data_IF_419340878135
#
_entry.id   IF_419340878135
#
_cell.length_a   1.000
_cell.length_b   1.000
_cell.length_c   1.000
_cell.angle_alpha   90.00
_cell.angle_beta   90.00
_cell.angle_gamma   90.00
#
_symmetry.space_group_name_H-M   'P 1'
#
loop_
_entity.id
_entity.type
_entity.pdbx_description
1 polymer ?
#
# COMPACT_ATOMS: atom_id res chain seq x y z
N UNK A 1 -19.02 -26.15 -31.12
CA UNK A 1 -18.33 -27.80 -31.23
C UNK A 1 -19.56 -28.97 -30.84
N UNK A 2 -19.17 -29.87 -31.03
CA UNK A 2 -20.00 -31.04 -30.64
C UNK A 2 -20.18 -31.76 -29.02
N UNK A 3 -20.92 -31.60 -28.62
CA UNK A 3 -21.22 -32.08 -27.01
C UNK A 3 -20.34 -32.67 -26.56
N UNK A 4 -19.78 -33.61 -27.55
CA UNK A 4 -19.15 -34.61 -27.24
C UNK A 4 -17.67 -34.24 -26.98
N UNK A 5 -17.38 -33.36 -28.24
CA UNK A 5 -15.97 -32.84 -28.01
C UNK A 5 -15.37 -31.60 -26.49
N UNK A 6 -17.07 -30.79 -26.54
CA UNK A 6 -16.79 -30.43 -25.52
C UNK A 6 -16.66 -31.47 -23.99
N UNK A 7 -17.60 -32.21 -23.69
CA UNK A 7 -17.19 -33.01 -22.44
C UNK A 7 -15.74 -33.50 -22.53
N UNK A 8 -14.80 -34.32 -23.56
CA UNK A 8 -13.50 -34.54 -23.36
C UNK A 8 -12.70 -33.24 -22.74
N UNK A 9 -13.37 -32.11 -23.10
CA UNK A 9 -12.08 -30.57 -23.24
C UNK A 9 -12.42 -30.51 -21.91
N UNK A 10 -13.60 -30.42 -21.55
CA UNK A 10 -13.82 -29.87 -19.77
C UNK A 10 -13.48 -30.81 -18.83
N UNK A 11 -13.31 -32.20 -19.22
CA UNK A 11 -12.51 -33.14 -18.24
C UNK A 11 -10.96 -32.67 -18.08
N UNK A 12 -10.25 -32.03 -18.83
CA UNK A 12 -9.20 -31.80 -18.64
C UNK A 12 -8.64 -30.24 -17.91
N UNK A 13 -9.91 -29.49 -17.56
CA UNK A 13 -10.16 -28.54 -16.59
C UNK A 13 -10.68 -29.12 -15.12
N UNK A 14 -9.37 -28.57 -13.86
CA UNK A 14 -9.61 -28.87 -12.55
C UNK A 14 -10.99 -28.46 -12.28
N UNK A 15 -11.43 -27.67 -12.52
CA UNK A 15 -13.21 -26.76 -12.29
C UNK A 15 -13.77 -28.35 -12.33
N UNK A 16 -13.83 -29.30 -13.10
CA UNK A 16 -14.84 -30.08 -13.72
C UNK A 16 -14.25 -31.40 -13.39
N UNK A 17 -13.43 -31.75 -12.08
CA UNK A 17 -12.49 -32.96 -12.02
C UNK A 17 -13.51 -34.04 -11.24
N UNK A 18 -14.48 -33.55 -10.60
CA UNK A 18 -15.17 -34.10 -9.59
C UNK A 18 -16.84 -34.04 -10.56
N UNK A 19 -17.10 -33.30 -11.52
CA UNK A 19 -18.51 -34.03 -12.11
C UNK A 19 -18.57 -34.99 -12.39
N UNK A 20 -20.10 -36.20 -11.84
CA UNK A 20 -20.08 -37.55 -12.44
C UNK A 20 -19.86 -37.02 -14.27
N UNK A 21 -20.43 -38.21 -14.93
CA UNK A 21 -20.67 -38.01 -16.35
C UNK A 21 -22.17 -37.71 -16.68
N UNK A 22 -22.80 -37.59 -15.86
CA UNK A 22 -24.19 -37.15 -15.96
C UNK A 22 -24.57 -35.33 -16.22
N UNK A 23 -23.59 -34.86 -14.74
CA UNK A 23 -23.02 -33.75 -14.74
C UNK A 23 -22.51 -32.84 -15.68
N UNK A 24 -21.34 -33.48 -16.30
CA UNK A 24 -20.82 -32.62 -17.16
C UNK A 24 -21.62 -32.64 -18.81
N UNK A 25 -22.27 -33.99 -19.00
CA UNK A 25 -22.69 -34.14 -20.15
C UNK A 25 -23.94 -32.88 -20.09
N UNK A 26 -24.72 -32.60 -18.67
CA UNK A 26 -25.64 -32.06 -18.56
C UNK A 26 -25.09 -30.25 -19.01
N UNK A 27 -24.28 -30.28 -18.35
CA UNK A 27 -23.60 -28.80 -18.71
C UNK A 27 -23.14 -28.64 -19.92
N UNK A 28 -22.46 -28.82 -20.82
CA UNK A 28 -21.70 -29.14 -22.17
C UNK A 28 -22.68 -29.18 -22.93
N UNK A 29 -24.20 -30.09 -23.07
CA UNK A 29 -25.06 -29.46 -23.61
C UNK A 29 -25.67 -27.72 -22.88
N UNK A 30 -25.57 -27.19 -22.13
CA UNK A 30 -26.69 -26.33 -21.52
C UNK A 30 -25.34 -24.89 -21.95
N UNK A 31 -24.16 -25.33 -21.57
CA UNK A 31 -23.27 -23.91 -21.65
C UNK A 31 -23.55 -23.13 -23.23
N UNK A 32 -23.51 -22.28 -23.49
CA UNK A 32 -23.06 -20.63 -24.64
C UNK A 32 -21.83 -21.12 -24.70
N UNK A 33 -22.00 -20.98 -26.32
CA UNK A 33 -20.18 -20.79 -27.35
C UNK A 33 -20.45 -19.55 -27.28
N UNK A 34 -19.19 -19.01 -27.12
CA UNK A 34 -18.81 -17.65 -27.49
C UNK A 34 -17.67 -17.22 -28.58
N UNK A 35 -17.50 -16.85 -29.62
CA UNK A 35 -16.67 -16.52 -30.37
C UNK A 35 -15.97 -15.33 -30.55
N UNK A 36 -15.14 -14.70 -30.44
CA UNK A 36 -14.93 -13.20 -30.67
C UNK A 36 -13.09 -13.36 -31.46
N UNK A 37 -13.20 -12.10 -32.20
CA UNK A 37 -11.78 -11.74 -32.87
C UNK A 37 -10.83 -11.28 -32.28
N UNK A 38 -9.61 -11.35 -32.83
CA UNK A 38 -8.23 -10.87 -32.01
C UNK A 38 -8.29 -9.35 -31.99
N UNK A 39 -8.36 -8.61 -30.98
CA UNK A 39 -8.54 -7.32 -30.95
C UNK A 39 -9.73 -7.47 -29.89
N UNK A 40 -10.84 -8.11 -30.17
CA UNK A 40 -12.23 -7.97 -29.36
C UNK A 40 -11.59 -7.71 -27.87
N UNK A 41 -12.40 -6.82 -27.42
CA UNK A 41 -12.17 -6.21 -25.94
C UNK A 41 -13.66 -7.23 -25.23
N UNK A 42 -13.13 -8.55 -24.29
CA UNK A 42 -14.57 -9.00 -23.76
C UNK A 42 -15.41 -8.34 -22.49
N UNK A 43 -14.43 -7.48 -21.37
CA UNK A 43 -14.86 -6.52 -20.63
C UNK A 43 -14.13 -5.33 -20.23
N UNK A 44 -14.38 -4.30 -19.70
CA UNK A 44 -14.06 -3.16 -19.12
C UNK A 44 -13.59 -3.81 -17.74
N UNK A 45 -12.53 -3.55 -17.39
CA UNK A 45 -12.29 -3.05 -15.97
C UNK A 45 -13.08 -2.14 -15.32
N UNK A 46 -14.01 -2.47 -14.07
CA UNK A 46 -15.50 -1.70 -13.05
C UNK A 46 -16.72 -1.86 -14.20
N UNK A 47 -16.69 -3.02 -15.20
CA UNK A 47 -18.48 -2.79 -15.94
C UNK A 47 -18.40 -3.72 -14.37
N UNK A 48 -19.95 -3.95 -14.65
CA UNK A 48 -21.02 -5.02 -13.66
C UNK A 48 -20.81 -6.58 -14.37
N UNK A 49 -20.57 -7.44 -14.26
CA UNK A 49 -21.04 -8.97 -14.79
C UNK A 49 -21.73 -9.84 -13.97
N UNK A 50 -22.41 -10.53 -14.51
CA UNK A 50 -22.88 -12.09 -14.34
C UNK A 50 -22.71 -12.95 -14.87
N UNK A 51 -21.62 -13.33 -15.29
CA UNK A 51 -20.68 -14.21 -16.01
C UNK A 51 -19.62 -14.82 -16.07
N UNK A 52 -18.87 -15.72 -16.35
CA UNK A 52 -17.74 -16.43 -16.17
C UNK A 52 -16.95 -16.92 -17.65
N UNK A 53 -16.15 -16.97 -17.54
CA UNK A 53 -15.52 -17.49 -19.31
C UNK A 53 -14.33 -18.45 -18.93
N UNK A 54 -14.50 -19.84 -19.69
CA UNK A 54 -14.04 -20.48 -19.73
C UNK A 54 -13.12 -20.38 -21.31
N UNK A 55 -11.91 -20.35 -21.26
CA UNK A 55 -10.69 -20.14 -22.67
C UNK A 55 -10.59 -21.69 -23.34
N UNK A 56 -11.85 -21.85 -24.28
CA UNK A 56 -11.02 -23.28 -25.17
C UNK A 56 -9.92 -23.81 -26.18
N UNK A 57 -9.80 -21.72 -26.85
CA UNK A 57 -9.01 -22.06 -27.73
C UNK A 57 -8.46 -20.40 -27.92
N UNK A 58 -7.61 -20.17 -28.28
CA UNK A 58 -6.79 -19.14 -28.47
C UNK A 58 -5.92 -18.29 -27.30
N UNK A 59 -6.04 -16.99 -27.26
CA UNK A 59 -5.56 -16.41 -26.16
C UNK A 59 -5.81 -15.23 -25.63
N UNK A 60 -5.84 -14.66 -24.21
CA UNK A 60 -6.63 -13.66 -23.85
C UNK A 60 -5.54 -12.80 -23.31
N UNK A 61 -5.52 -11.88 -23.13
CA UNK A 61 -4.76 -10.42 -22.28
C UNK A 61 -5.43 -9.82 -21.60
N UNK A 62 -4.74 -9.88 -20.22
CA UNK A 62 -5.66 -9.51 -18.96
C UNK A 62 -4.87 -7.93 -18.41
N UNK A 63 -5.51 -6.75 -18.24
CA UNK A 63 -5.08 -5.43 -17.94
C UNK A 63 -5.50 -5.06 -17.03
N UNK A 64 -5.08 -4.46 -16.33
CA UNK A 64 -5.14 -3.26 -14.77
C UNK A 64 -4.91 -1.96 -15.09
N UNK A 65 -6.08 -0.73 -15.27
CA UNK A 65 -5.18 0.32 -15.18
C UNK A 65 -4.27 0.48 -15.98
N UNK A 66 -4.12 -0.42 -17.33
CA UNK A 66 -3.72 -0.38 -18.56
C UNK A 66 -2.41 -0.73 -18.86
N UNK A 67 -2.26 -1.42 -17.40
CA UNK A 67 -0.97 -2.67 -17.23
C UNK A 67 -1.12 -3.88 -17.20
N UNK A 68 -0.36 -4.71 -17.99
CA UNK A 68 -0.17 -6.24 -18.62
C UNK A 68 -0.30 -6.70 -17.18
N UNK A 69 -0.97 -7.85 -16.97
CA UNK A 69 -0.66 -8.64 -15.88
C UNK A 69 -0.35 -9.91 -16.53
N UNK A 70 -1.22 -10.63 -17.18
CA UNK A 70 -0.99 -11.98 -17.83
C UNK A 70 -1.34 -11.87 -19.28
N UNK A 71 -1.21 -13.85 -19.66
CA UNK A 71 -2.16 -13.93 -20.62
C UNK A 71 -2.93 -14.83 -20.02
N UNK A 72 -4.03 -15.55 -20.52
CA UNK A 72 -5.06 -16.47 -20.47
C UNK A 72 -4.52 -17.44 -21.48
N UNK A 73 -4.42 -18.83 -20.96
CA UNK A 73 -4.55 -19.90 -22.05
C UNK A 73 -5.50 -20.91 -22.01
N UNK A 74 -5.81 -21.69 -22.73
CA UNK A 74 -6.76 -22.31 -23.28
C UNK A 74 -6.33 -23.46 -22.04
N UNK A 75 -7.95 -23.96 -21.44
CA UNK A 75 -8.16 -24.37 -20.00
C UNK A 75 -7.91 -23.53 -18.89
N UNK A 76 -7.99 -22.36 -18.75
CA UNK A 76 -8.13 -21.12 -17.88
C UNK A 76 -9.44 -20.41 -17.92
N UNK A 77 -9.64 -20.17 -17.27
CA UNK A 77 -10.88 -19.42 -17.06
C UNK A 77 -10.98 -17.79 -16.15
N UNK A 78 -11.96 -16.73 -16.45
CA UNK A 78 -11.66 -15.76 -15.95
C UNK A 78 -13.18 -15.40 -15.46
N UNK A 79 -13.24 -13.83 -15.05
CA UNK A 79 -14.64 -12.95 -14.75
C UNK A 79 -15.23 -13.98 -13.59
N UNK A 80 -14.65 -15.09 -13.21
CA UNK A 80 -15.09 -15.79 -11.52
C UNK A 80 -15.51 -14.97 -10.37
N UNK A 81 -14.70 -13.54 -10.43
CA UNK A 81 -14.72 -12.80 -9.35
C UNK A 81 -15.88 -12.30 -9.60
N UNK A 82 -16.50 -11.64 -10.43
CA UNK A 82 -17.47 -11.01 -10.58
C UNK A 82 -18.89 -11.55 -10.17
N UNK A 83 -19.02 -12.92 -9.99
CA UNK A 83 -19.93 -13.86 -9.73
C UNK A 83 -19.78 -14.50 -8.08
N UNK A 84 -18.76 -15.07 -7.61
CA UNK A 84 -18.16 -15.07 -6.61
C UNK A 84 -18.55 -13.71 -5.38
N UNK A 85 -17.89 -12.85 -5.60
CA UNK A 85 -17.80 -11.55 -5.07
C UNK A 85 -19.03 -10.66 -4.71
N UNK A 86 -19.85 -10.69 -6.15
CA UNK A 86 -20.47 -9.95 -6.71
C UNK A 86 -19.84 -8.47 -6.81
N UNK A 87 -19.29 -8.24 -7.34
CA UNK A 87 -18.06 -7.01 -7.20
C UNK A 87 -18.16 -7.02 -9.21
N UNK A 88 -17.93 -5.67 -9.33
CA UNK A 88 -17.69 -5.25 -11.07
C UNK A 88 -16.40 -5.83 -11.16
N UNK A 89 -16.26 -5.80 -12.50
CA UNK A 89 -14.99 -6.38 -13.38
C UNK A 89 -13.58 -6.24 -12.81
N UNK A 90 -12.87 -6.91 -11.98
CA UNK A 90 -11.33 -6.35 -11.57
C UNK A 90 -10.60 -6.12 -12.53
N UNK A 91 -10.28 -6.35 -13.87
CA UNK A 91 -8.98 -5.97 -14.78
C UNK A 91 -10.61 -5.84 -16.18
N UNK A 92 -9.80 -5.30 -17.24
CA UNK A 92 -10.09 -5.20 -18.29
C UNK A 92 -9.25 -6.63 -19.22
N UNK A 93 -9.90 -7.40 -19.94
CA UNK A 93 -9.95 -8.28 -21.13
C UNK A 93 -9.95 -8.37 -22.58
N UNK A 94 -8.86 -8.82 -23.42
CA UNK A 94 -9.01 -8.62 -24.53
C UNK A 94 -8.61 -9.37 -25.26
N UNK A 95 -8.55 -9.89 -26.56
CA UNK A 95 -8.24 -10.82 -27.29
C UNK A 95 -7.10 -10.99 -27.74
N UNK A 96 -6.02 -11.46 -27.92
CA UNK A 96 -4.28 -11.52 -28.19
C UNK A 96 -4.79 -12.01 -29.40
N UNK A 97 -4.98 -13.35 -29.84
CA UNK A 97 -6.02 -13.82 -30.83
C UNK A 97 -7.02 -14.30 -30.97
N UNK A 98 -7.86 -14.98 -32.25
CA UNK A 98 -9.57 -15.38 -32.46
C UNK A 98 -9.37 -16.30 -31.50
N UNK A 99 -10.73 -16.06 -30.78
CA UNK A 99 -10.90 -17.09 -29.25
C UNK A 99 -12.06 -17.71 -29.30
N UNK A 100 -12.46 -18.76 -28.62
CA UNK A 100 -13.77 -19.74 -28.51
C UNK A 100 -13.94 -19.58 -26.94
N UNK A 101 -14.61 -19.20 -26.42
CA UNK A 101 -15.05 -19.15 -25.06
C UNK A 101 -16.29 -20.06 -24.72
N UNK A 102 -16.04 -20.51 -23.43
CA UNK A 102 -17.54 -21.17 -22.63
C UNK A 102 -18.18 -19.82 -22.27
N UNK A 103 -19.79 -19.57 -22.13
CA UNK A 103 -19.97 -18.87 -21.13
C UNK A 103 -20.83 -18.97 -20.04
N UNK A 104 -20.37 -19.22 -18.19
CA UNK A 104 -21.51 -19.54 -17.46
C UNK A 104 -22.08 -18.14 -16.97
N UNK A 105 -22.97 -18.26 -17.05
CA UNK A 105 -23.71 -17.79 -15.90
C UNK A 105 -23.84 -17.64 -14.87
N UNK A 106 -24.13 -16.85 -13.82
CA UNK A 106 -24.43 -16.64 -12.48
C UNK A 106 -25.35 -17.82 -12.23
N UNK A 107 -26.42 -18.23 -12.98
CA UNK A 107 -27.57 -19.08 -12.63
C UNK A 107 -26.97 -20.64 -12.98
N UNK A 108 -26.45 -20.54 -13.63
CA UNK A 108 -25.24 -21.66 -14.38
C UNK A 108 -24.35 -22.55 -12.95
N UNK A 109 -23.81 -21.31 -12.96
CA UNK A 109 -22.94 -21.31 -11.93
C UNK A 109 -23.31 -22.00 -10.30
N UNK A 110 -24.56 -21.57 -9.70
CA UNK A 110 -25.28 -22.14 -8.92
C UNK A 110 -25.54 -23.18 -8.92
N UNK A 111 -25.83 -23.45 -10.18
CA UNK A 111 -26.84 -24.67 -10.32
C UNK A 111 -25.85 -25.73 -10.65
N UNK A 112 -24.91 -25.92 -11.19
CA UNK A 112 -23.49 -26.83 -11.27
C UNK A 112 -22.90 -26.88 -10.22
N UNK A 113 -22.02 -25.77 -9.58
CA UNK A 113 -21.06 -25.69 -8.39
C UNK A 113 -21.62 -25.45 -7.36
N UNK A 114 -22.60 -24.62 -6.79
CA UNK A 114 -23.09 -24.93 -5.37
C UNK A 114 -23.43 -26.42 -5.00
N UNK A 115 -23.86 -27.12 -5.56
CA UNK A 115 -23.59 -28.61 -5.41
C UNK A 115 -22.86 -29.34 -5.32
N UNK A 116 -21.48 -29.06 -6.08
CA UNK A 116 -20.29 -29.44 -5.88
C UNK A 116 -19.41 -29.28 -4.79
N UNK A 117 -19.08 -29.06 -3.84
CA UNK A 117 -18.00 -28.29 -2.54
C UNK A 117 -16.80 -28.05 -2.92
N UNK A 118 -16.09 -29.77 -3.58
CA UNK A 118 -14.97 -29.47 -4.23
C UNK A 118 -14.20 -28.97 -5.01
N UNK A 119 -15.14 -28.55 -6.32
CA UNK A 119 -14.87 -28.13 -7.47
C UNK A 119 -15.27 -26.15 -7.02
N UNK A 120 -15.92 -26.08 -6.35
CA UNK A 120 -15.50 -24.53 -5.28
C UNK A 120 -14.10 -24.26 -4.36
N UNK A 121 -13.74 -25.48 -3.89
CA UNK A 121 -12.31 -25.48 -3.33
C UNK A 121 -11.58 -25.51 -4.38
N UNK A 122 -11.08 -26.25 -5.43
CA UNK A 122 -10.26 -25.71 -6.42
C UNK A 122 -10.39 -24.96 -7.49
N UNK A 123 -11.55 -23.54 -7.26
CA UNK A 123 -11.84 -22.98 -7.85
C UNK A 123 -11.08 -21.63 -6.63
N UNK A 124 -11.48 -21.96 -5.27
CA UNK A 124 -10.20 -21.31 -4.24
C UNK A 124 -9.01 -21.18 -4.41
N UNK A 125 -9.03 -22.58 -4.61
CA UNK A 125 -7.27 -23.13 -4.73
C UNK A 125 -6.48 -22.22 -6.06
N UNK A 126 -7.60 -22.59 -7.32
CA UNK A 126 -6.38 -21.79 -8.33
C UNK A 126 -6.27 -19.89 -7.50
N UNK A 127 -7.79 -19.32 -7.60
CA UNK A 127 -7.82 -17.80 -7.22
C UNK A 127 -6.20 -18.14 -6.38
N UNK A 128 -6.47 -18.73 -4.93
CA UNK A 128 -5.18 -18.38 -4.07
C UNK A 128 -4.09 -18.53 -4.57
N UNK A 129 -3.96 -19.56 -5.82
CA UNK A 129 -2.84 -19.48 -6.71
C UNK A 129 -2.52 -17.98 -7.54
N UNK A 130 -3.35 -17.40 -8.09
CA UNK A 130 -2.87 -16.34 -8.78
C UNK A 130 -3.08 -15.00 -7.67
N UNK A 131 -3.97 -14.94 -6.85
CA UNK A 131 -2.97 -14.40 -5.97
C UNK A 131 -2.21 -13.86 -5.31
N UNK A 132 -1.62 -15.66 -5.33
CA UNK A 132 0.20 -15.65 -4.60
C UNK A 132 0.94 -15.39 -6.13
N UNK A 133 0.92 -15.57 -6.94
CA UNK A 133 1.67 -14.87 -8.36
C UNK A 133 2.04 -13.60 -8.18
N UNK A 134 1.22 -13.26 -7.98
CA UNK A 134 0.94 -11.27 -8.00
C UNK A 134 1.68 -10.97 -6.67
N UNK A 135 2.12 -11.75 -5.55
CA UNK A 135 2.51 -11.34 -4.36
C UNK A 135 4.20 -12.07 -5.02
N UNK A 136 4.32 -12.81 -5.37
CA UNK A 136 5.89 -13.41 -6.14
C UNK A 136 6.02 -12.24 -7.05
N UNK A 137 5.43 -11.58 -7.78
CA UNK A 137 5.79 -10.84 -9.04
C UNK A 137 6.18 -9.36 -8.18
N UNK A 138 5.42 -8.83 -7.51
CA UNK A 138 5.40 -8.04 -6.45
C UNK A 138 7.01 -8.32 -5.64
N UNK A 139 7.10 -9.38 -4.94
CA UNK A 139 8.64 -9.80 -4.37
C UNK A 139 9.76 -9.68 -5.03
N UNK A 140 9.81 -9.69 -6.76
CA UNK A 140 10.33 -9.68 -7.78
C UNK A 140 10.96 -8.63 -8.12
N UNK A 141 10.24 -7.57 -8.11
CA UNK A 141 10.55 -6.08 -8.41
C UNK A 141 11.23 -5.19 -7.07
N UNK A 142 10.50 -6.33 -6.00
CA UNK A 142 10.83 -6.04 -4.80
C UNK A 142 12.76 -6.09 -4.55
N UNK A 143 13.46 -6.88 -4.98
CA UNK A 143 14.33 -7.83 -5.05
C UNK A 143 15.28 -6.98 -5.68
N UNK A 144 15.08 -6.26 -7.03
CA UNK A 144 15.40 -5.85 -7.96
C UNK A 144 15.32 -4.18 -7.76
N UNK A 145 14.34 -3.53 -6.59
CA UNK A 145 14.59 -2.84 -5.95
C UNK A 145 15.84 -2.55 -4.99
N UNK A 146 15.94 -3.80 -4.27
CA UNK A 146 16.74 -3.39 -3.32
C UNK A 146 18.27 -3.40 -3.71
N UNK A 147 18.34 -4.07 -4.82
CA UNK A 147 20.19 -4.48 -5.38
C UNK A 147 19.98 -2.89 -6.17
N UNK A 148 19.10 -2.44 -6.85
CA UNK A 148 18.99 -0.94 -7.64
C UNK A 148 19.49 0.21 -5.89
N UNK A 149 18.96 -0.32 -4.78
CA UNK A 149 19.45 0.90 -4.01
C UNK A 149 20.92 0.61 -3.13
N UNK A 150 20.83 -0.81 -3.15
CA UNK A 150 22.37 -1.50 -2.61
C UNK A 150 23.39 -0.48 -3.75
N UNK A 151 23.25 -0.52 -5.27
CA UNK A 151 24.36 -0.23 -5.87
C UNK A 151 24.02 1.52 -5.58
N UNK A 152 23.33 2.06 -5.73
CA UNK A 152 23.25 3.63 -5.61
C UNK A 152 23.68 3.93 -4.05
N UNK A 153 23.71 3.12 -3.09
CA UNK A 153 24.47 3.43 -2.06
C UNK A 153 25.60 3.19 -2.20
N UNK A 154 26.06 2.49 -3.09
CA UNK A 154 28.00 2.40 -2.94
C UNK A 154 27.94 3.73 -4.18
N UNK A 155 27.47 4.01 -4.75
CA UNK A 155 27.85 5.12 -5.72
C UNK A 155 27.89 6.26 -4.56
N UNK A 156 26.86 6.45 -4.03
CA UNK A 156 26.82 8.03 -2.79
C UNK A 156 28.10 7.77 -1.78
N UNK A 157 28.79 6.50 -1.67
CA UNK A 157 29.82 6.07 -0.83
C UNK A 157 30.91 7.21 -1.00
N UNK A 158 31.31 6.99 -2.62
CA UNK A 158 31.72 8.33 -3.64
C UNK A 158 32.00 9.61 -2.85
N UNK A 159 30.63 9.98 -2.38
CA UNK A 159 30.28 11.55 -1.61
C UNK A 159 31.17 11.68 -0.37
N UNK A 160 32.15 10.07 0.50
CA UNK A 160 32.38 10.69 1.69
C UNK A 160 33.89 11.28 1.11
N UNK A 161 34.22 10.73 0.10
CA UNK A 161 35.27 12.11 -0.12
C UNK A 161 35.31 13.34 -0.15
N UNK A 162 34.35 14.24 -0.38
CA UNK A 162 33.66 15.49 0.08
C UNK A 162 34.25 16.08 1.15
N UNK A 163 33.80 14.67 2.22
CA UNK A 163 34.51 15.11 3.86
C UNK A 163 35.45 15.24 4.14
N UNK A 164 36.65 14.59 3.03
CA UNK A 164 38.19 14.77 3.04
C UNK A 164 38.73 15.91 2.66
N UNK A 165 37.84 16.49 1.27
CA UNK A 165 38.35 17.86 0.54
C UNK A 165 38.09 18.79 1.49
N UNK A 166 36.91 18.81 2.27
CA UNK A 166 36.14 19.62 2.63
C UNK A 166 37.55 20.35 4.26
N UNK A 167 38.29 19.19 4.63
CA UNK A 167 39.28 19.22 5.54
C UNK A 167 40.31 19.56 5.20
N UNK A 168 40.52 19.94 3.36
CA UNK A 168 42.14 20.27 3.55
C UNK A 168 42.09 21.37 2.44
N UNK A 169 40.93 22.08 1.69
CA UNK A 169 40.64 23.29 1.45
C UNK A 169 40.20 24.32 1.92
N UNK A 170 40.81 26.06 2.20
CA UNK A 170 40.71 26.67 2.48
C UNK A 170 39.84 27.74 2.43
N UNK A 171 39.90 27.67 0.60
CA UNK A 171 39.03 28.51 -0.33
C UNK A 171 37.84 27.94 -0.13
N UNK A 172 36.83 29.08 0.55
CA UNK A 172 35.44 29.46 1.10
C UNK A 172 34.80 29.26 -0.15
N UNK A 173 34.91 29.43 -1.25
CA UNK A 173 33.91 29.59 -2.52
C UNK A 173 33.88 27.98 -2.90
N UNK A 174 34.96 27.53 -2.35
CA UNK A 174 35.04 25.83 -2.99
C UNK A 174 34.12 25.24 -1.89
N UNK A 175 34.83 25.61 -0.26
CA UNK A 175 33.60 25.03 0.56
C UNK A 175 32.31 25.23 0.67
N UNK A 176 31.78 26.24 -0.28
CA UNK A 176 30.33 26.33 -0.22
C UNK A 176 29.88 25.27 -1.13
N UNK A 177 30.41 25.21 -2.25
CA UNK A 177 30.50 24.16 -3.28
C UNK A 177 30.36 23.23 -2.55
N UNK A 178 31.26 22.46 -2.08
CA UNK A 178 31.29 21.32 -0.74
C UNK A 178 29.91 20.99 -0.32
N UNK A 179 29.55 21.94 0.41
CA UNK A 179 28.23 21.87 0.97
C UNK A 179 27.25 21.69 0.35
N UNK A 180 26.75 22.24 -0.63
CA UNK A 180 25.96 22.02 -1.15
C UNK A 180 25.81 20.65 -2.03
N UNK A 181 27.10 20.06 -2.71
CA UNK A 181 26.82 18.10 -2.53
C UNK A 181 26.83 17.81 -1.14
N UNK A 182 26.94 17.86 -0.45
CA UNK A 182 27.12 17.54 0.73
C UNK A 182 25.87 17.41 1.16
N UNK A 183 24.75 18.55 0.85
CA UNK A 183 23.29 18.54 1.18
C UNK A 183 22.25 17.86 0.43
N UNK A 184 22.63 17.60 -1.05
CA UNK A 184 22.28 16.80 -2.15
C UNK A 184 22.46 15.89 -2.04
N UNK A 185 23.50 14.70 -1.73
CA UNK A 185 23.59 13.77 -0.93
C UNK A 185 23.24 13.24 0.30
N UNK A 186 22.61 13.94 0.72
CA UNK A 186 21.98 13.95 2.30
C UNK A 186 20.49 13.72 2.11
N UNK A 187 19.88 14.80 1.12
CA UNK A 187 18.91 14.64 0.75
C UNK A 187 18.62 13.60 -0.33
N UNK A 188 19.48 12.86 -1.47
CA UNK A 188 19.18 11.95 -2.26
C UNK A 188 18.88 10.39 -1.31
N UNK A 189 19.93 10.48 0.18
CA UNK A 189 20.04 9.46 1.06
C UNK A 189 18.33 8.99 1.65
N UNK A 190 17.80 10.35 2.01
CA UNK A 190 16.86 10.53 2.51
C UNK A 190 15.25 10.42 1.73
N UNK A 191 15.66 10.33 0.36
CA UNK A 191 14.42 10.00 -0.48
C UNK A 191 14.75 8.51 -0.68
N UNK A 192 15.81 7.69 -0.69
CA UNK A 192 16.04 6.60 -1.14
C UNK A 192 15.40 6.02 0.06
N UNK A 193 16.06 5.84 1.16
CA UNK A 193 15.06 5.55 2.56
C UNK A 193 13.75 5.40 2.63
N UNK A 194 13.17 6.61 2.10
CA UNK A 194 11.72 6.39 1.92
C UNK A 194 10.81 5.78 0.65
N UNK A 195 11.84 5.95 -0.20
CA UNK A 195 11.44 4.81 -1.29
C UNK A 195 11.66 3.15 -0.95
N UNK A 196 12.81 3.04 -0.10
CA UNK A 196 12.80 1.59 0.72
C UNK A 196 11.75 1.31 1.28
N UNK A 197 10.90 2.64 2.36
CA UNK A 197 10.48 2.36 3.47
C UNK A 197 8.95 2.07 2.93
N UNK A 198 8.58 3.18 1.98
CA UNK A 198 7.33 2.57 0.94
C UNK A 198 7.34 0.99 0.12
N UNK A 199 8.25 0.52 -0.39
CA UNK A 199 8.44 -0.22 -0.80
C UNK A 199 7.99 -1.40 -0.11
N UNK A 200 9.47 -1.36 1.30
CA UNK A 200 9.08 -2.67 2.76
C UNK A 200 7.47 -2.65 3.07
N UNK A 201 6.74 -1.77 2.86
CA UNK A 201 5.06 -1.91 3.33
C UNK A 201 4.23 -2.20 2.35
N UNK A 202 4.38 -2.95 0.85
CA UNK A 202 3.80 -3.69 -0.06
C UNK A 202 4.27 -5.08 0.15
N UNK A 203 5.52 -5.15 0.90
CA UNK A 203 6.04 -6.91 0.68
C UNK A 203 5.54 -7.57 1.69
N UNK A 204 5.30 -6.98 2.94
CA UNK A 204 5.28 -7.36 4.63
C UNK A 204 3.53 -7.45 4.10
N UNK A 205 2.28 -8.52 4.98
CA UNK A 205 1.27 -8.14 5.18
C UNK A 205 1.40 -7.07 6.59
N UNK A 206 0.46 -5.65 6.78
CA UNK A 206 0.39 -5.17 7.32
C UNK A 206 -0.09 -5.76 8.72
N UNK A 207 0.69 -6.27 9.81
CA UNK A 207 0.27 -7.26 11.16
C UNK A 207 -0.21 -5.56 11.84
N UNK A 208 -1.72 -6.07 12.28
CA UNK A 208 -2.26 -5.25 12.96
C UNK A 208 -1.99 -5.94 14.26
N UNK A 209 -2.30 -5.39 15.62
CA UNK A 209 -2.06 -5.49 16.95
C UNK A 209 -2.87 -5.17 16.92
N UNK A 210 -3.60 -5.62 18.61
CA UNK A 210 -4.34 -5.05 19.41
C UNK A 210 -3.90 -4.73 20.30
N UNK A 211 -3.18 -3.61 20.99
CA UNK A 211 -2.22 -3.06 21.70
C UNK A 211 -2.67 -1.77 22.40
N UNK A 212 -1.99 -0.92 23.16
CA UNK A 212 -1.89 0.31 24.20
C UNK A 212 -0.83 0.96 23.44
N UNK A 213 -2.08 1.96 22.69
CA UNK A 213 -1.31 3.41 22.32
C UNK A 213 -0.48 4.00 23.30
N UNK A 214 -0.36 4.02 24.81
CA UNK A 214 0.07 4.65 26.12
C UNK A 214 1.85 3.76 25.53
N UNK A 215 1.71 2.26 26.00
CA UNK A 215 3.15 1.83 25.49
C UNK A 215 4.01 2.14 24.36
N UNK A 216 3.29 2.23 22.91
CA UNK A 216 3.60 2.78 21.92
C UNK A 216 4.85 4.18 22.19
N UNK A 217 3.87 4.97 22.94
CA UNK A 217 3.98 5.91 22.63
C UNK A 217 5.54 6.28 23.55
N UNK A 218 5.66 5.49 24.90
CA UNK A 218 6.62 5.39 25.60
C UNK A 218 7.84 4.80 24.89
N UNK A 219 8.00 3.88 24.45
CA UNK A 219 8.58 3.14 23.29
C UNK A 219 9.53 4.11 22.38
N UNK A 220 8.83 4.60 21.41
CA UNK A 220 9.38 6.03 20.83
C UNK A 220 10.12 7.12 21.35
N UNK A 221 9.78 7.33 22.97
CA UNK A 221 10.56 8.12 23.87
C UNK A 221 12.00 7.10 24.06
N UNK A 222 11.96 6.43 24.63
CA UNK A 222 12.82 5.98 25.17
C UNK A 222 13.99 5.28 24.13
N UNK A 223 13.29 4.79 22.38
CA UNK A 223 14.42 4.65 21.39
C UNK A 223 14.88 6.07 20.39
N UNK A 224 13.90 6.77 20.16
CA UNK A 224 14.26 7.56 19.30
C UNK A 224 14.40 9.02 19.75
N UNK A 225 13.28 9.60 20.38
CA UNK A 225 13.32 10.80 20.90
C UNK A 225 14.79 11.56 21.91
N UNK A 226 15.21 10.29 23.07
CA UNK A 226 16.64 10.32 23.28
C UNK A 226 17.87 10.36 22.36
N UNK A 227 18.03 9.46 21.09
CA UNK A 227 18.73 9.07 20.41
C UNK A 227 19.34 10.34 18.78
N UNK A 228 17.72 10.90 18.76
CA UNK A 228 17.97 11.83 17.52
C UNK A 228 18.48 13.12 17.66
N UNK A 229 19.56 13.57 17.05
CA UNK A 229 20.52 14.85 17.43
C UNK A 229 19.58 15.97 17.35
N UNK A 230 18.53 16.12 16.92
CA UNK A 230 17.52 17.47 16.67
C UNK A 230 16.55 17.10 17.85
N UNK A 231 16.57 16.40 18.91
CA UNK A 231 15.55 16.14 20.40
C UNK A 231 16.46 15.89 21.27
N UNK A 232 17.96 15.54 21.44
CA UNK A 232 18.39 15.21 22.40
C UNK A 232 19.00 15.96 23.55
N UNK A 233 18.69 17.12 23.01
CA UNK A 233 19.02 18.63 24.04
C UNK A 233 17.29 19.40 24.32
N UNK A 234 16.49 18.50 24.12
CA UNK A 234 14.94 19.14 23.98
C UNK A 234 14.09 18.51 24.75
N UNK A 235 13.09 19.33 25.84
CA UNK A 235 12.48 18.77 26.50
C UNK A 235 11.29 18.38 25.73
N UNK A 236 10.66 17.37 26.17
CA UNK A 236 9.59 16.79 25.53
C UNK A 236 8.29 16.25 26.96
N UNK A 237 7.33 17.30 26.76
CA UNK A 237 6.50 17.21 28.13
C UNK A 237 5.21 15.94 27.60
N UNK A 238 4.88 15.12 28.57
CA UNK A 238 4.11 14.04 28.21
C UNK A 238 2.50 14.33 29.01
N UNK A 239 1.69 14.10 28.77
CA UNK A 239 0.33 14.37 29.35
C UNK A 239 -0.64 13.23 29.05
N UNK A 240 0.05 11.74 29.09
CA UNK A 240 -0.60 10.62 29.02
C UNK A 240 -2.13 9.84 29.96
N UNK A 241 -3.18 9.71 29.42
CA UNK A 241 -4.17 9.36 29.97
C UNK A 241 -4.00 8.09 30.86
N UNK A 242 -4.17 7.99 31.88
CA UNK A 242 -3.93 6.93 33.07
C UNK A 242 -5.13 5.89 32.63
N UNK A 243 -5.72 5.59 31.40
CA UNK A 243 -6.78 5.09 30.52
C UNK A 243 -6.03 3.93 30.28
N UNK A 244 -6.03 2.53 29.97
CA UNK A 244 -5.52 1.74 29.22
C UNK A 244 -6.58 0.82 27.71
N UNK A 245 -6.68 1.75 27.32
CA UNK A 245 -7.40 1.09 26.19
C UNK A 245 -7.03 0.51 24.87
N UNK A 246 -7.58 -0.29 24.64
CA UNK A 246 -6.79 -1.63 23.49
C UNK A 246 -7.54 -1.18 21.85
N UNK A 247 -5.88 -0.49 21.10
CA UNK A 247 -6.70 -0.15 20.29
C UNK A 247 -5.90 -0.93 18.92
N UNK A 248 -6.77 -0.86 17.80
CA UNK A 248 -6.25 -1.97 16.63
C UNK A 248 -5.34 -1.18 15.45
N UNK A 249 -3.61 -1.53 15.73
CA UNK A 249 -3.04 -0.67 14.58
C UNK A 249 -2.15 -1.51 14.55
N UNK A 250 -0.80 -1.13 13.52
CA UNK A 250 -0.04 -1.27 12.53
C UNK A 250 0.79 -0.58 13.56
N UNK A 251 2.00 -1.02 14.54
CA UNK A 251 2.93 -0.75 15.18
C UNK A 251 3.76 0.10 15.14
N UNK A 252 3.96 -0.37 13.26
CA UNK A 252 5.85 0.01 12.85
C UNK A 252 5.17 1.17 12.30
N UNK A 253 3.83 0.98 11.41
CA UNK A 253 3.51 2.62 10.90
C UNK A 253 2.90 3.39 12.01
N UNK A 254 2.23 3.15 13.26
CA UNK A 254 1.95 4.59 13.63
C UNK A 254 2.97 5.19 14.70
N UNK A 255 4.34 4.30 15.04
CA UNK A 255 5.46 4.34 15.31
C UNK A 255 6.51 5.80 14.94
N UNK A 256 5.76 5.52 13.00
CA UNK A 256 6.29 6.02 12.09
C UNK A 256 5.71 7.67 12.45
N UNK A 257 4.44 7.47 12.19
CA UNK A 257 3.56 8.84 12.25
C UNK A 257 4.28 9.65 13.64
N UNK A 258 4.32 9.11 14.91
CA UNK A 258 4.87 9.80 15.58
C UNK A 258 5.87 10.47 15.71
N UNK A 259 7.42 9.80 15.57
CA UNK A 259 7.89 10.47 15.17
C UNK A 259 8.59 11.37 13.91
N UNK A 260 7.46 11.48 13.06
CA UNK A 260 7.45 12.45 12.14
C UNK A 260 6.75 13.82 12.37
N UNK A 261 5.64 13.50 13.37
CA UNK A 261 4.72 14.55 14.03
C UNK A 261 5.32 15.15 15.09
N UNK A 262 6.60 14.59 15.98
CA UNK A 262 7.82 15.04 17.10
C UNK A 262 8.67 15.83 16.72
N UNK A 263 8.91 15.59 15.09
CA UNK A 263 10.40 15.75 14.84
C UNK A 263 9.90 17.23 14.02
N UNK A 264 8.95 17.12 13.23
CA UNK A 264 8.30 18.54 12.52
C UNK A 264 7.76 19.30 14.02
N UNK A 265 6.92 19.00 15.00
CA UNK A 265 6.75 20.11 15.99
C UNK A 265 8.59 20.29 16.63
N UNK A 266 9.57 19.34 16.98
CA UNK A 266 10.84 20.08 17.16
C UNK A 266 11.50 21.54 16.28
N UNK A 267 11.44 20.84 14.87
CA UNK A 267 12.11 21.92 14.03
C UNK A 267 11.45 23.07 13.81
N UNK A 268 9.84 22.88 14.23
CA UNK A 268 8.89 24.08 13.68
C UNK A 268 9.07 25.02 15.21
N UNK A 269 9.94 24.83 16.60
CA UNK A 269 9.78 25.12 17.63
C UNK A 269 11.30 25.95 18.26
N UNK A 270 11.03 26.90 18.68
CA UNK A 270 12.21 27.58 19.30
C UNK A 270 12.98 26.59 19.99
N UNK A 271 14.47 25.96 20.00
CA UNK A 271 15.31 25.01 20.78
C UNK A 271 15.25 24.91 22.41
N UNK A 272 14.60 26.06 22.84
CA UNK A 272 14.63 26.32 24.03
C UNK A 272 12.94 26.22 24.88
N UNK A 273 11.96 25.82 24.02
CA UNK A 273 10.81 25.10 23.97
C UNK A 273 10.59 23.82 24.36
N UNK A 274 9.70 23.19 24.88
CA UNK A 274 9.39 21.75 25.48
C UNK A 274 8.42 21.59 24.31
N UNK A 275 8.24 20.55 24.04
CA UNK A 275 7.14 19.91 23.07
C UNK A 275 6.11 19.38 24.05
N UNK A 276 4.71 19.44 23.70
CA UNK A 276 3.97 18.39 24.61
C UNK A 276 3.61 17.23 23.55
N UNK A 277 3.05 16.30 24.26
CA UNK A 277 2.51 15.18 23.99
C UNK A 277 1.84 14.62 24.31
N UNK A 278 0.19 14.20 24.09
CA UNK A 278 -1.07 14.48 24.60
C UNK A 278 -1.45 13.07 24.13
N UNK A 279 -2.06 12.10 24.92
CA UNK A 279 -3.09 10.93 25.04
C UNK A 279 -4.28 11.51 25.31
N UNK A 280 -5.50 11.43 24.91
CA UNK A 280 -7.03 11.40 25.51
C UNK A 280 -7.36 9.82 24.80
N UNK A 281 -8.64 9.92 25.32
CA UNK A 281 -9.40 9.21 24.75
C UNK A 281 -10.87 9.47 24.82
N UNK A 282 -11.94 9.49 24.31
CA UNK A 282 -13.28 9.08 24.15
C UNK A 282 -14.11 7.63 23.76
N UNK A 283 -15.12 8.09 23.55
CA UNK A 283 -16.01 7.18 23.60
C UNK A 283 -15.63 5.71 22.30
N UNK A 284 -15.07 6.48 21.11
CA UNK A 284 -14.83 6.27 20.02
C UNK A 284 -13.27 5.92 19.17
N UNK A 285 -12.36 7.41 19.73
CA UNK A 285 -11.07 7.46 19.97
C UNK A 285 -10.42 7.17 20.81
N UNK A 286 -9.04 6.95 20.30
CA UNK A 286 -7.63 7.05 20.55
C UNK A 286 -7.29 8.60 20.32
N UNK A 287 -7.28 9.86 20.86
CA UNK A 287 -6.97 11.09 20.32
C UNK A 287 -5.45 11.42 20.77
N UNK A 288 -4.56 11.27 20.09
CA UNK A 288 -2.78 11.56 20.00
C UNK A 288 -2.90 13.06 19.80
N UNK A 289 -2.08 14.00 20.52
CA UNK A 289 -1.95 15.45 20.36
C UNK A 289 -0.47 15.65 20.26
N UNK A 290 -0.05 16.47 19.85
CA UNK A 290 1.82 17.00 19.61
C UNK A 290 1.36 18.23 19.36
N UNK A 291 1.89 19.14 20.46
CA UNK A 291 1.90 20.38 20.19
C UNK A 291 3.11 21.44 20.47
N UNK A 292 3.43 22.30 19.43
CA UNK A 292 4.79 23.08 19.24
C UNK A 292 4.23 24.18 19.59
N UNK A 293 5.73 24.91 19.90
CA UNK A 293 5.37 26.51 20.28
C UNK A 293 5.84 27.30 19.08
N UNK A 294 6.10 27.04 17.90
CA UNK A 294 6.86 27.66 16.80
C UNK A 294 5.91 29.06 16.38
N UNK A 295 6.23 29.54 15.72
CA UNK A 295 5.70 30.44 14.47
C UNK A 295 3.82 30.30 14.34
N UNK A 296 3.58 28.61 14.25
CA UNK A 296 2.59 28.10 13.55
C UNK A 296 2.77 28.16 11.96
N UNK A 297 1.35 27.86 11.37
CA UNK A 297 1.34 27.13 10.35
C UNK A 297 0.56 28.99 9.46
N UNK A 298 1.36 29.42 8.47
CA UNK A 298 1.02 30.43 7.80
C UNK A 298 -0.79 29.93 6.81
N UNK A 299 -1.36 31.12 6.88
CA UNK A 299 -2.80 30.97 6.62
C UNK A 299 -3.07 30.03 4.60
N UNK A 300 -1.66 30.46 4.05
CA UNK A 300 -1.19 30.22 2.28
C UNK A 300 -0.69 28.55 2.20
N UNK A 301 -0.26 28.29 3.64
CA UNK A 301 -0.03 26.77 3.67
C UNK A 301 -0.83 25.79 4.25
N UNK A 302 -2.35 26.64 4.37
CA UNK A 302 -3.47 25.31 5.00
C UNK A 302 -3.94 24.10 4.39
N UNK A 303 -4.27 24.39 2.80
CA UNK A 303 -4.52 23.44 2.03
C UNK A 303 -3.50 22.99 1.30
N UNK A 304 -2.82 23.22 1.70
CA UNK A 304 -1.48 22.47 1.11
C UNK A 304 -0.46 21.92 2.02
N UNK A 305 0.04 21.48 2.78
CA UNK A 305 0.80 21.08 4.18
C UNK A 305 0.56 19.48 3.75
N UNK A 306 -0.49 19.31 3.58
CA UNK A 306 -0.79 17.23 3.13
C UNK A 306 -0.60 17.04 1.65
N UNK A 307 -0.16 18.47 0.99
CA UNK A 307 0.27 17.73 -0.80
C UNK A 307 1.88 17.15 -0.26
N UNK A 308 1.46 16.13 -1.56
CA UNK A 308 3.12 15.41 -1.69
C UNK A 308 4.09 16.12 -2.41
N UNK A 309 5.45 16.61 -1.73
CA UNK A 309 6.57 17.15 -1.89
C UNK A 309 6.23 18.39 -2.47
N UNK A 310 4.94 19.10 -0.63
CA UNK A 310 4.87 20.10 -0.17
C UNK A 310 6.02 20.42 1.04
N UNK A 311 7.19 21.37 0.67
CA UNK A 311 8.02 21.90 2.17
C UNK A 311 8.33 23.24 1.62
N UNK A 312 8.49 23.67 3.31
CA UNK A 312 8.61 24.98 3.56
C UNK A 312 10.18 25.34 3.90
N UNK A 313 11.03 23.72 3.94
CA UNK A 313 11.99 23.69 4.51
C UNK A 313 13.53 23.71 3.67
N UNK A 314 14.36 24.20 3.93
CA UNK A 314 15.37 24.16 3.01
C UNK A 314 15.87 22.67 2.12
N UNK A 315 15.56 21.89 3.29
CA UNK A 315 16.34 20.20 2.49
C UNK A 315 15.16 19.78 3.04
N UNK A 316 13.83 19.68 2.90
CA UNK A 316 12.51 18.96 3.29
C UNK A 316 12.32 18.25 2.56
N UNK A 317 11.60 17.08 2.20
CA UNK A 317 11.43 16.36 1.19
C UNK A 317 9.63 16.51 0.65
N UNK A 318 8.91 17.06 2.13
CA UNK A 318 7.78 17.29 1.78
C UNK A 318 6.54 15.95 1.59
N UNK A 319 7.32 14.68 2.26
CA UNK A 319 6.80 13.90 1.78
C UNK A 319 5.79 13.08 3.41
N UNK A 320 6.58 13.59 4.49
CA UNK A 320 6.21 13.27 6.09
C UNK A 320 4.84 13.40 6.51
N UNK A 321 4.45 14.28 6.22
CA UNK A 321 2.84 14.84 6.51
C UNK A 321 1.78 14.05 5.78
N UNK A 322 1.99 13.89 4.32
CA UNK A 322 1.26 13.19 3.49
C UNK A 322 1.08 11.51 3.89
N UNK A 323 2.19 11.39 4.20
CA UNK A 323 2.47 9.98 4.16
C UNK A 323 1.79 9.44 5.82
N UNK A 324 1.70 10.50 7.05
CA UNK A 324 1.11 10.71 8.08
C UNK A 324 -0.33 10.10 7.89
N UNK A 325 -1.16 11.42 7.01
CA UNK A 325 -2.63 11.16 6.53
C UNK A 325 -2.62 9.89 6.05
N UNK A 326 -1.98 9.60 5.00
CA UNK A 326 -2.35 8.39 4.36
C UNK A 326 -2.46 7.05 5.32
N UNK A 327 -1.32 6.85 6.66
CA UNK A 327 -0.81 5.88 7.53
C UNK A 327 -2.42 6.12 8.32
N UNK A 328 -3.01 7.35 8.61
CA UNK A 328 -3.88 7.57 9.87
C UNK A 328 -5.13 6.96 9.52
N UNK A 329 -5.90 7.87 8.02
CA UNK A 329 -6.88 7.95 7.53
C UNK A 329 -7.27 6.71 6.65
N UNK A 330 -6.15 6.31 5.53
CA UNK A 330 -6.47 5.15 4.55
C UNK A 330 -5.97 4.26 5.09
N UNK A 331 -5.27 3.71 6.19
CA UNK A 331 -4.92 2.76 6.90
C UNK A 331 -5.48 2.17 8.12
N UNK A 332 -5.87 3.30 8.59
CA UNK A 332 -6.23 2.90 10.39
C UNK A 332 -7.98 3.29 10.73
N UNK A 333 -7.98 3.93 9.48
CA UNK A 333 -9.53 4.64 9.17
C UNK A 333 -9.92 5.97 10.51
N UNK A 334 -8.86 6.81 10.65
CA UNK A 334 -9.04 7.55 11.79
C UNK A 334 -8.78 9.01 11.12
N UNK A 335 -8.32 10.14 11.55
CA UNK A 335 -7.95 11.65 11.19
C UNK A 335 -6.93 12.19 11.75
N UNK A 336 -6.67 12.73 10.52
CA UNK A 336 -5.33 13.54 10.99
C UNK A 336 -5.90 15.01 10.86
N UNK A 337 -5.41 15.82 11.74
CA UNK A 337 -5.50 17.04 11.74
C UNK A 337 -4.78 17.76 12.45
N UNK A 338 -5.22 19.62 11.97
CA UNK A 338 -4.24 20.51 12.63
C UNK A 338 -5.18 21.78 13.48
N UNK A 339 -4.78 22.32 14.22
CA UNK A 339 -5.19 23.78 15.01
C UNK A 339 -3.69 24.49 15.24
N UNK A 340 -4.13 26.08 15.11
CA UNK A 340 -3.26 26.72 16.00
C UNK A 340 -3.51 26.39 17.25
N UNK A 341 -2.38 26.96 17.67
CA UNK A 341 -2.16 26.97 19.51
C UNK A 341 -2.72 27.83 20.07
N UNK A 342 -2.88 28.03 21.54
CA UNK A 342 -2.96 29.33 22.49
C UNK A 342 -2.39 29.60 22.69
N UNK A 343 -1.23 30.83 22.69
CA UNK A 343 -0.06 31.14 23.40
C UNK A 343 0.84 31.14 21.52
N UNK A 344 0.60 30.61 20.33
CA UNK A 344 1.39 30.36 19.78
C UNK A 344 1.71 29.02 19.18
N UNK A 345 2.30 28.28 18.04
CA UNK A 345 2.80 27.05 17.62
C UNK A 345 1.36 26.55 16.80
N UNK A 346 1.72 25.06 16.91
CA UNK A 346 0.56 23.97 15.86
C UNK A 346 0.22 23.17 16.91
N UNK A 347 -1.24 22.95 16.91
CA UNK A 347 -1.76 21.56 17.79
C UNK A 347 -1.77 20.79 16.47
N UNK A 348 -0.92 19.43 16.50
CA UNK A 348 -1.15 18.30 15.50
C UNK A 348 -2.00 17.02 16.36
N UNK A 349 -2.85 16.81 15.51
CA UNK A 349 -3.82 15.74 16.01
C UNK A 349 -4.30 14.62 15.19
N UNK A 350 -3.88 13.51 15.91
CA UNK A 350 -4.64 12.29 14.92
C UNK A 350 -5.39 11.26 15.96
N UNK A 351 -6.32 10.88 15.36
CA UNK A 351 -7.37 9.81 16.07
C UNK A 351 -7.51 8.38 15.73
N UNK A 352 -7.79 7.71 16.42
CA UNK A 352 -7.58 6.34 16.09
C UNK A 352 -8.74 5.25 16.50
N UNK A 353 -9.68 5.08 16.15
CA UNK A 353 -10.83 3.81 16.29
C UNK A 353 -10.46 3.14 17.48
N UNK A 354 -11.63 2.67 18.46
CA UNK A 354 -11.15 1.92 19.58
C UNK A 354 -12.04 1.06 19.55
N UNK A 355 -12.92 0.78 18.36
CA UNK A 355 -13.91 -0.34 18.07
C UNK A 355 -13.52 -0.49 16.37
N UNK A 356 -13.06 -1.39 15.75
CA UNK A 356 -13.35 -1.86 14.53
C UNK A 356 -14.34 -2.37 13.68
#
# INVERSE_FOLDING_TARGET
MKPEDRVKYLRTIDLFEHFSNDEIWRFARNVTELEIPAGHILFHEGEPGNEMYILLAGELNVKKETKFITNIKPVDYIGEMAIIESKPRSATVDAVSASTLLTITNEQFQEYFSTQPESLVSLMRSLSHRIRRNTEIIAEEFEKANILIHDMKNQMASFFFLDLLEKKIEDESVLRLIRVMKGGRDNLAEMMAEALALAKRLSHPRHYISGSLRELINEVMESEVMAHPDLKDRQVDFALSDQEMMVNFCSLEIHRVLVNLILNAAQASPANQSIDVALDYDDQYANVRIMDRGAGIPEEYHDRIFETHFTTKENGNGLGLASCKYVVERLHGGLLSYASRDGGGTVFSFSLPLHV
#
